data_IF_829792761690
#
_entry.id   IF_829792761690
#
_cell.length_a   1.000
_cell.length_b   1.000
_cell.length_c   1.000
_cell.angle_alpha   90.00
_cell.angle_beta   90.00
_cell.angle_gamma   90.00
#
_symmetry.space_group_name_H-M   'P 1'
#
loop_
_entity.id
_entity.type
_entity.pdbx_description
1 polymer ?
#
# COMPACT_ATOMS: atom_id res chain seq x y z
N UNK A 1 17.56 -10.48 24.14
CA UNK A 1 19.06 -10.67 24.20
C UNK A 1 19.84 -10.24 25.68
N UNK A 2 20.47 -10.57 25.85
CA UNK A 2 21.70 -9.97 27.38
C UNK A 2 22.40 -8.70 27.07
N UNK A 3 21.96 -7.86 27.90
CA UNK A 3 22.44 -5.90 27.81
C UNK A 3 24.21 -6.50 27.91
N UNK A 4 24.99 -6.24 26.63
CA UNK A 4 26.37 -6.60 27.22
C UNK A 4 26.81 -4.94 27.74
N UNK A 5 27.51 -4.87 28.90
CA UNK A 5 27.97 -3.60 29.68
C UNK A 5 29.35 -2.76 28.63
N UNK A 6 28.86 -1.69 28.06
CA UNK A 6 29.44 -0.98 26.95
C UNK A 6 30.96 -0.60 27.88
N UNK A 7 30.89 -0.36 29.57
CA UNK A 7 32.20 0.12 29.84
C UNK A 7 32.95 -1.15 30.21
N UNK A 8 32.65 -2.47 30.03
CA UNK A 8 32.92 -3.59 30.05
C UNK A 8 33.61 -3.80 28.31
N UNK A 9 33.10 -3.48 27.47
CA UNK A 9 33.81 -3.10 26.12
C UNK A 9 34.94 -2.35 26.02
N UNK A 10 34.80 -1.45 26.58
CA UNK A 10 35.51 -0.01 26.52
C UNK A 10 37.14 -0.89 27.47
N UNK A 11 36.66 -1.07 28.63
CA UNK A 11 37.62 -1.98 29.11
C UNK A 11 38.54 -3.01 28.38
N UNK A 12 37.83 -3.87 27.65
CA UNK A 12 38.62 -4.91 27.29
C UNK A 12 39.42 -4.71 25.52
N UNK A 13 38.85 -3.97 25.43
CA UNK A 13 39.39 -3.08 24.60
C UNK A 13 40.79 -2.34 24.58
N UNK A 14 40.58 -1.49 25.40
CA UNK A 14 41.57 -0.44 25.80
C UNK A 14 43.15 -1.94 26.93
N UNK A 15 43.10 -2.97 26.96
CA UNK A 15 43.46 -4.04 27.62
C UNK A 15 44.31 -4.77 26.37
N UNK A 16 43.40 -4.86 25.37
CA UNK A 16 44.02 -5.41 24.21
C UNK A 16 45.08 -4.58 23.53
N UNK A 17 45.86 -3.66 24.07
CA UNK A 17 46.29 -2.58 23.19
C UNK A 17 46.08 -1.79 22.35
N UNK A 18 44.58 -1.39 21.88
CA UNK A 18 43.87 -1.00 21.16
C UNK A 18 43.94 1.24 21.01
N UNK A 19 44.37 1.84 20.47
CA UNK A 19 44.70 3.39 20.57
C UNK A 19 43.14 3.65 20.79
N UNK A 20 43.20 4.79 22.11
CA UNK A 20 41.90 5.59 22.46
C UNK A 20 41.48 6.17 21.09
N UNK A 21 41.79 6.32 20.56
CA UNK A 21 41.26 7.16 19.46
C UNK A 21 39.92 6.16 18.92
N UNK A 22 40.68 4.82 18.02
CA UNK A 22 39.61 3.63 17.28
C UNK A 22 38.95 3.05 18.74
N UNK A 23 38.92 2.90 19.88
CA UNK A 23 38.15 2.54 21.16
C UNK A 23 36.95 3.93 20.70
N UNK A 24 37.50 5.09 20.89
CA UNK A 24 36.63 6.05 20.84
C UNK A 24 35.15 6.08 19.76
N UNK A 25 36.18 5.95 19.21
CA UNK A 25 35.22 5.82 17.53
C UNK A 25 34.52 4.49 17.34
N UNK A 26 34.67 3.17 17.24
CA UNK A 26 33.57 2.03 17.66
C UNK A 26 32.72 2.41 18.57
N UNK A 27 33.30 3.16 19.81
CA UNK A 27 31.83 3.28 20.44
C UNK A 27 31.12 4.32 20.08
N UNK A 28 31.22 5.30 19.21
CA UNK A 28 30.81 6.32 18.53
C UNK A 28 29.72 5.57 17.93
N UNK A 29 30.06 4.37 17.04
CA UNK A 29 29.15 4.14 15.70
C UNK A 29 28.70 2.91 16.77
N UNK A 30 28.91 2.32 17.42
CA UNK A 30 27.92 1.49 18.56
C UNK A 30 26.66 2.24 18.72
N UNK A 31 26.83 3.12 19.50
CA UNK A 31 25.98 4.00 19.83
C UNK A 31 25.17 4.60 18.55
N UNK A 32 25.67 4.77 17.96
CA UNK A 32 24.83 5.18 16.53
C UNK A 32 23.86 4.03 15.51
N UNK A 33 24.52 2.89 16.02
CA UNK A 33 23.49 1.89 15.46
C UNK A 33 22.37 1.68 16.81
N UNK A 34 22.68 1.49 18.20
CA UNK A 34 21.66 1.19 18.81
C UNK A 34 20.80 2.12 18.83
N UNK A 35 20.95 3.42 18.27
CA UNK A 35 19.76 5.18 18.08
C UNK A 35 19.14 4.40 17.07
N UNK A 36 19.39 4.13 16.00
CA UNK A 36 19.16 3.66 14.55
C UNK A 36 18.06 2.35 14.65
N UNK A 37 18.51 1.18 15.84
CA UNK A 37 17.61 0.45 15.77
C UNK A 37 16.37 0.43 16.83
N UNK A 38 16.69 1.27 18.19
CA UNK A 38 15.39 2.46 18.66
C UNK A 38 14.63 3.00 18.23
N UNK A 39 15.23 4.04 16.80
CA UNK A 39 14.54 4.45 16.08
C UNK A 39 13.51 3.49 14.90
N UNK A 40 13.84 2.35 14.87
CA UNK A 40 12.92 1.66 14.02
C UNK A 40 11.74 0.58 15.05
N UNK A 41 12.57 0.02 16.02
CA UNK A 41 11.68 -0.15 17.46
C UNK A 41 10.95 0.27 17.43
N UNK A 42 10.64 1.48 17.55
CA UNK A 42 9.68 2.82 17.89
C UNK A 42 8.58 3.00 16.65
N UNK A 43 9.48 2.40 16.07
CA UNK A 43 8.16 2.33 14.62
C UNK A 43 6.11 1.87 15.16
N UNK A 44 5.63 2.77 15.15
CA UNK A 44 4.23 2.16 15.32
C UNK A 44 3.82 0.69 14.43
N UNK A 45 3.00 0.10 15.15
CA UNK A 45 2.53 -1.30 14.46
C UNK A 45 1.77 -0.62 13.17
N UNK A 46 2.06 -1.60 11.94
CA UNK A 46 1.55 -1.27 10.77
C UNK A 46 0.08 -1.23 10.58
N UNK A 47 -0.72 -0.10 10.77
CA UNK A 47 -2.05 0.35 10.63
C UNK A 47 -2.42 -0.20 9.00
N UNK A 48 -3.21 -0.81 9.48
CA UNK A 48 -3.77 -1.79 7.87
C UNK A 48 -4.72 -0.44 7.45
N UNK A 49 -4.33 -0.57 6.53
CA UNK A 49 -4.96 0.57 5.24
C UNK A 49 -5.95 0.07 4.69
N UNK A 50 -7.03 0.80 4.26
CA UNK A 50 -8.41 0.60 3.67
C UNK A 50 -8.60 1.12 2.61
N UNK A 51 -8.69 1.12 0.90
CA UNK A 51 -8.99 1.68 0.14
C UNK A 51 -10.44 3.32 -0.10
N UNK A 52 -10.46 3.72 -0.19
CA UNK A 52 -11.56 4.89 -0.22
C UNK A 52 -11.47 5.65 -1.42
N UNK A 53 -12.65 5.52 -2.54
CA UNK A 53 -13.00 6.01 -3.83
C UNK A 53 -13.69 7.00 -3.28
N UNK A 54 -12.87 8.06 -3.67
CA UNK A 54 -13.55 10.09 -3.48
C UNK A 54 -14.03 10.32 -5.02
N UNK A 55 -15.32 11.02 -4.85
CA UNK A 55 -15.50 11.49 -6.40
C UNK A 55 -16.27 13.14 -6.25
N UNK A 56 -15.71 13.97 -6.95
CA UNK A 56 -16.38 14.82 -6.95
C UNK A 56 -17.52 15.06 -7.66
N UNK A 57 -18.74 15.95 -7.07
CA UNK A 57 -20.25 15.71 -7.36
C UNK A 57 -20.65 16.82 -6.84
N UNK A 58 -20.03 18.23 -7.50
CA UNK A 58 -20.96 19.16 -6.93
C UNK A 58 -22.04 19.36 -7.20
N UNK A 59 -23.00 19.10 -8.50
CA UNK A 59 -24.26 18.70 -8.65
C UNK A 59 -25.18 17.66 -8.17
N UNK A 60 -24.35 17.18 -7.07
CA UNK A 60 -25.29 16.40 -6.79
C UNK A 60 -25.88 15.25 -7.44
N UNK A 61 -25.17 14.55 -8.39
CA UNK A 61 -26.01 13.90 -9.42
C UNK A 61 -25.64 12.23 -8.91
N UNK A 62 -25.01 12.02 -7.84
CA UNK A 62 -24.77 10.81 -7.16
C UNK A 62 -25.82 10.95 -5.71
N UNK A 63 -26.20 12.03 -5.40
CA UNK A 63 -26.99 11.60 -4.01
C UNK A 63 -28.24 10.74 -3.95
N UNK A 64 -28.14 10.26 -2.46
CA UNK A 64 -29.36 9.36 -2.60
C UNK A 64 -28.82 7.80 -3.05
N UNK A 65 -27.72 7.59 -3.83
CA UNK A 65 -26.81 6.13 -4.51
C UNK A 65 -25.50 5.53 -4.07
N UNK A 66 -25.75 4.37 -3.22
CA UNK A 66 -25.18 3.57 -2.46
C UNK A 66 -24.42 2.86 -3.85
N UNK A 67 -22.97 3.02 -4.06
CA UNK A 67 -22.11 3.38 -5.14
C UNK A 67 -20.73 2.54 -4.45
N UNK A 68 -20.53 1.43 -5.32
CA UNK A 68 -18.78 0.60 -4.86
C UNK A 68 -18.65 0.61 -6.35
N UNK A 69 -17.13 0.15 -6.39
CA UNK A 69 -16.23 0.41 -7.36
C UNK A 69 -14.77 -0.22 -7.00
N UNK A 70 -13.92 -0.24 -8.51
CA UNK A 70 -12.71 -1.06 -8.11
C UNK A 70 -11.48 0.10 -8.96
N UNK A 71 -10.66 -0.13 -8.36
CA UNK A 71 -9.18 0.84 -8.49
C UNK A 71 -8.94 0.21 -9.81
N UNK A 72 -8.91 0.44 -10.63
CA UNK A 72 -7.75 0.02 -11.89
C UNK A 72 -6.89 1.30 -12.60
N UNK A 73 -5.76 -0.05 -12.74
CA UNK A 73 -4.61 1.15 -13.42
C UNK A 73 -4.79 1.03 -14.86
N UNK A 74 -4.48 1.25 -15.94
CA UNK A 74 -4.32 0.78 -17.34
C UNK A 74 -2.42 1.66 -17.63
N UNK A 75 -2.77 2.07 -19.01
CA UNK A 75 -1.58 2.91 -19.62
C UNK A 75 -2.32 4.02 -20.10
N UNK A 76 -1.48 5.08 -19.71
CA UNK A 76 -1.95 6.68 -19.67
C UNK A 76 -2.20 7.10 -20.90
N UNK A 77 -2.22 6.30 -22.02
CA UNK A 77 -2.33 6.69 -23.85
C UNK A 77 -3.57 5.92 -24.11
N UNK A 78 -4.12 5.22 -23.14
CA UNK A 78 -4.65 4.54 -23.12
C UNK A 78 -6.53 5.21 -23.06
N UNK A 79 -7.77 5.11 -23.70
CA UNK A 79 -9.21 5.94 -23.37
C UNK A 79 -9.48 4.96 -21.86
N UNK A 80 -9.90 5.22 -20.83
CA UNK A 80 -10.93 4.74 -19.21
C UNK A 80 -11.71 3.68 -19.46
N UNK A 81 -12.39 4.17 -20.89
CA UNK A 81 -13.86 2.88 -21.29
C UNK A 81 -12.83 1.56 -21.67
N UNK A 82 -11.94 1.25 -21.92
CA UNK A 82 -11.10 0.08 -22.24
C UNK A 82 -11.28 -0.64 -20.89
N UNK A 83 -10.97 -0.14 -19.96
CA UNK A 83 -11.12 -0.91 -18.98
C UNK A 83 -11.85 -1.72 -18.33
N UNK A 84 -13.53 -1.58 -18.84
CA UNK A 84 -14.13 -2.54 -19.07
C UNK A 84 -13.79 -3.94 -19.69
N UNK A 85 -13.67 -3.71 -21.01
CA UNK A 85 -13.70 -4.73 -22.19
C UNK A 85 -12.58 -5.40 -21.58
N UNK A 86 -11.18 -4.80 -21.12
CA UNK A 86 -9.83 -6.04 -20.92
C UNK A 86 -10.25 -6.46 -19.18
N UNK A 87 -11.57 -5.81 -18.50
CA UNK A 87 -11.98 -6.99 -17.40
C UNK A 87 -12.23 -8.31 -17.82
N UNK A 88 -13.49 -8.04 -19.52
CA UNK A 88 -13.88 -8.94 -19.70
C UNK A 88 -12.82 -9.89 -20.13
N UNK A 89 -11.86 -9.47 -20.81
CA UNK A 89 -10.66 -10.33 -22.00
C UNK A 89 -10.08 -11.40 -20.32
N UNK A 90 -10.12 -10.55 -19.26
CA UNK A 90 -9.47 -11.12 -18.23
C UNK A 90 -10.06 -12.13 -17.74
N UNK A 91 -11.33 -12.20 -17.46
CA UNK A 91 -12.25 -13.17 -17.03
C UNK A 91 -12.49 -14.12 -17.98
N UNK A 92 -12.34 -14.09 -19.54
CA UNK A 92 -11.94 -15.06 -20.25
C UNK A 92 -11.44 -15.74 -20.82
N UNK A 93 -9.99 -15.27 -20.48
CA UNK A 93 -8.95 -15.95 -20.15
C UNK A 93 -8.70 -16.42 -19.17
N UNK A 94 -8.97 -16.38 -17.67
CA UNK A 94 -9.10 -17.05 -16.62
C UNK A 94 -9.63 -18.03 -16.92
N UNK A 95 -11.07 -17.86 -17.25
CA UNK A 95 -12.27 -19.09 -17.71
C UNK A 95 -11.14 -20.21 -18.13
N UNK A 96 -10.58 -19.79 -19.41
CA UNK A 96 -9.96 -20.95 -20.35
C UNK A 96 -8.60 -21.64 -19.47
N UNK A 97 -8.38 -21.28 -17.88
CA UNK A 97 -7.42 -21.88 -17.56
C UNK A 97 -8.03 -23.14 -16.70
N UNK A 98 -6.98 -24.47 -16.34
CA UNK A 98 -7.69 -25.47 -15.83
C UNK A 98 -8.41 -24.76 -14.52
N UNK A 99 -8.04 -24.29 -14.13
CA UNK A 99 -8.43 -23.42 -12.81
C UNK A 99 -9.98 -23.06 -12.62
N UNK A 100 -10.00 -21.98 -13.47
CA UNK A 100 -11.12 -21.04 -14.09
C UNK A 100 -11.79 -22.34 -14.87
N UNK A 101 -11.88 -23.51 -15.51
CA UNK A 101 -12.69 -24.36 -15.88
C UNK A 101 -13.34 -24.93 -15.12
N UNK A 102 -12.70 -24.89 -13.61
CA UNK A 102 -13.41 -25.99 -13.20
C UNK A 102 -14.32 -24.53 -11.97
N UNK A 103 -13.77 -23.14 -12.02
CA UNK A 103 -14.33 -22.48 -10.84
C UNK A 103 -14.55 -21.11 -11.86
N UNK A 104 -15.12 -20.69 -12.92
CA UNK A 104 -15.22 -20.10 -14.09
C UNK A 104 -15.95 -18.21 -13.08
N UNK A 105 -15.18 -17.46 -13.48
CA UNK A 105 -15.66 -15.88 -12.98
C UNK A 105 -16.65 -15.60 -13.69
N UNK A 106 -17.78 -15.21 -12.86
CA UNK A 106 -19.01 -14.61 -14.02
C UNK A 106 -19.41 -13.43 -13.87
N UNK A 107 -18.73 -12.78 -12.61
CA UNK A 107 -18.87 -10.88 -12.31
C UNK A 107 -17.82 -10.44 -12.88
N UNK A 108 -17.82 -9.18 -12.67
CA UNK A 108 -16.55 -8.34 -12.49
C UNK A 108 -16.20 -8.27 -11.40
N UNK A 109 -17.12 -8.28 -10.07
CA UNK A 109 -16.26 -8.61 -8.94
C UNK A 109 -15.21 -10.18 -8.68
N UNK A 110 -15.94 -11.20 -9.00
CA UNK A 110 -15.58 -12.07 -9.09
C UNK A 110 -13.91 -11.82 -10.84
N UNK A 111 -13.64 -11.42 -11.49
CA UNK A 111 -12.78 -11.43 -11.96
C UNK A 111 -11.65 -10.21 -11.26
N UNK A 112 -12.13 -9.48 -10.62
CA UNK A 112 -11.42 -8.34 -9.76
C UNK A 112 -10.71 -9.56 -8.59
N UNK A 113 -11.26 -10.34 -8.12
CA UNK A 113 -10.76 -11.00 -6.85
C UNK A 113 -10.33 -12.28 -7.17
N UNK A 114 -10.29 -12.95 -8.22
CA UNK A 114 -9.73 -14.54 -8.15
C UNK A 114 -8.77 -14.12 -9.98
N UNK A 115 -8.99 -13.19 -10.83
CA UNK A 115 -7.96 -13.06 -11.93
C UNK A 115 -6.14 -13.22 -11.06
N UNK A 116 -5.17 -14.23 -11.79
CA UNK A 116 -3.68 -13.43 -11.52
C UNK A 116 -3.52 -12.19 -12.22
N UNK A 117 -2.56 -11.70 -10.76
CA UNK A 117 -2.27 -10.52 -11.84
C UNK A 117 -1.37 -11.01 -13.28
N UNK A 118 -0.92 -12.20 -13.50
CA UNK A 118 -0.44 -12.32 -14.56
C UNK A 118 -1.39 -12.29 -15.81
N UNK A 119 -2.35 -12.33 -16.04
CA UNK A 119 -3.26 -12.35 -16.46
C UNK A 119 -3.48 -10.70 -17.18
N UNK A 120 -4.02 -9.97 -15.94
CA UNK A 120 -4.06 -9.04 -15.62
C UNK A 120 -3.43 -8.16 -16.81
N UNK A 121 -2.03 -8.12 -16.35
CA UNK A 121 -1.02 -7.22 -17.12
C UNK A 121 -0.74 -7.86 -18.36
N UNK A 122 -1.17 -9.22 -19.15
CA UNK A 122 -1.21 -9.44 -20.16
C UNK A 122 -1.88 -8.56 -21.22
N UNK A 123 -3.50 -8.17 -20.28
CA UNK A 123 -4.08 -7.37 -20.71
C UNK A 123 -4.43 -5.76 -20.57
N UNK A 124 -2.97 -5.53 -20.30
CA UNK A 124 -2.88 -4.12 -19.76
C UNK A 124 -3.70 -3.16 -18.92
N UNK A 125 -4.02 -4.49 -17.32
CA UNK A 125 -5.01 -3.78 -16.88
C UNK A 125 -4.20 -3.78 -15.26
N UNK A 126 -4.71 -3.58 -14.26
CA UNK A 126 -3.77 -3.81 -12.97
C UNK A 126 -4.90 -3.20 -11.71
N UNK A 127 -5.52 -4.90 -11.24
CA UNK A 127 -6.36 -4.31 -10.23
C UNK A 127 -5.99 -4.09 -9.00
N UNK A 128 -6.09 -2.69 -8.26
CA UNK A 128 -5.49 -2.36 -7.15
C UNK A 128 -6.05 -3.05 -5.86
N UNK A 129 -7.47 -3.41 -5.84
CA UNK A 129 -8.12 -3.80 -4.91
C UNK A 129 -8.66 -4.43 -5.46
N UNK A 130 -9.18 -5.97 -4.79
CA UNK A 130 -9.84 -6.78 -5.29
C UNK A 130 -11.26 -6.90 -4.72
N UNK A 131 -11.82 -6.62 -3.33
CA UNK A 131 -13.38 -5.87 -2.92
C UNK A 131 -13.47 -4.47 -3.24
N UNK A 132 -14.80 -4.52 -3.68
CA UNK A 132 -15.39 -3.18 -4.19
C UNK A 132 -15.03 -2.30 -2.70
N UNK A 133 -14.89 -1.47 -3.36
CA UNK A 133 -14.74 0.15 -2.51
C UNK A 133 -15.63 0.99 -2.45
N UNK A 134 -16.36 1.38 -1.27
CA UNK A 134 -17.27 2.76 -1.14
C UNK A 134 -16.68 3.97 -1.72
N UNK A 135 -17.85 4.74 -2.56
CA UNK A 135 -18.07 5.96 -3.30
C UNK A 135 -18.30 6.93 -2.12
N UNK A 136 -17.90 7.75 -1.84
CA UNK A 136 -17.82 8.95 -1.02
C UNK A 136 -17.60 10.06 -1.84
N UNK A 137 -18.80 11.02 -2.23
CA UNK A 137 -19.11 12.24 -2.61
C UNK A 137 -18.48 13.36 -1.94
N UNK A 138 -17.86 14.12 -2.50
CA UNK A 138 -17.47 15.54 -2.13
C UNK A 138 -17.89 16.75 -3.19
N UNK A 139 -17.86 17.83 -2.43
CA UNK A 139 -18.10 19.12 -3.33
C UNK A 139 -16.87 19.46 -3.68
N UNK A 140 -15.64 19.23 -3.51
CA UNK A 140 -14.65 19.87 -3.76
C UNK A 140 -13.68 20.46 -3.07
N UNK A 141 -15.08 21.54 -2.04
CA UNK A 141 -14.26 22.73 -1.74
C UNK A 141 -13.39 22.04 0.03
N UNK A 142 -12.54 22.73 0.17
CA UNK A 142 -11.69 22.42 1.54
C UNK A 142 -12.47 23.44 2.39
N UNK A 143 -13.04 23.27 3.45
CA UNK A 143 -13.86 24.41 4.45
C UNK A 143 -12.09 25.38 4.98
N UNK A 144 -12.39 26.68 4.55
CA UNK A 144 -11.16 27.82 4.76
C UNK A 144 -12.15 28.02 6.19
N UNK A 145 -11.08 28.49 6.78
CA UNK A 145 -11.64 29.04 8.43
C UNK A 145 -12.55 30.63 8.12
N UNK A 146 -13.21 30.43 7.49
CA UNK A 146 -14.14 31.95 7.57
C UNK A 146 -15.63 31.43 8.13
N UNK A 147 -16.04 32.49 9.76
CA UNK A 147 -16.57 32.07 10.49
C UNK A 147 -18.08 31.97 9.88
N UNK A 148 -18.57 31.31 9.07
CA UNK A 148 -19.94 30.76 8.88
C UNK A 148 -19.93 29.48 9.01
N UNK A 149 -20.77 29.31 10.35
CA UNK A 149 -20.54 27.64 10.55
C UNK A 149 -20.79 26.43 10.13
N UNK A 150 -20.77 25.20 10.91
CA UNK A 150 -21.36 23.80 10.51
C UNK A 150 -22.68 24.31 11.21
#
# INVERSE_FOLDING_TARGET
MAKVDIDLVKMVMTRTGMDVRTVAQVIEEINQELKAQVDEEDKPPPIKKQFVMMVSDPDGKLEGLDLVGWVLQIPEEDSPYVSEERLFRCAYEYNMTKKGRRMPVKTIGEACEFTPARIAKEQKVWIKNKEPVLLVRTGGKVPTETKDGF
#
